data_IF_794655966680
#
_entry.id   IF_794655966680
#
_cell.length_a   1.000
_cell.length_b   1.000
_cell.length_c   1.000
_cell.angle_alpha   90.00
_cell.angle_beta   90.00
_cell.angle_gamma   90.00
#
_symmetry.space_group_name_H-M   'P 1'
#
loop_
_entity.id
_entity.type
_entity.pdbx_description
1 polymer ?
#
# COMPACT_ATOMS: atom_id res chain seq x y z
N UNK A 1 5.50 -14.14 -25.61
CA UNK A 1 4.62 -12.79 -25.87
C UNK A 1 5.21 -12.59 -24.08
N UNK A 2 5.77 -11.51 -23.97
CA UNK A 2 5.54 -10.59 -22.71
C UNK A 2 4.01 -10.76 -22.39
N UNK A 3 3.61 -11.07 -21.11
CA UNK A 3 2.11 -10.72 -20.83
C UNK A 3 2.54 -9.66 -19.62
N UNK A 4 1.85 -9.01 -20.22
CA UNK A 4 2.44 -7.45 -20.39
C UNK A 4 1.50 -6.94 -19.01
N UNK A 5 0.37 -7.26 -18.47
CA UNK A 5 -0.15 -7.49 -17.37
C UNK A 5 -0.83 -8.20 -16.38
N UNK A 6 0.25 -9.04 -15.99
CA UNK A 6 -0.07 -9.73 -14.72
C UNK A 6 -0.17 -8.65 -13.24
N UNK A 7 -1.51 -8.48 -13.13
CA UNK A 7 -1.76 -7.76 -11.62
C UNK A 7 -1.10 -7.96 -10.25
N UNK A 8 -0.63 -9.32 -10.37
CA UNK A 8 -0.01 -10.61 -8.94
C UNK A 8 0.76 -9.45 -9.21
N UNK A 9 1.96 -9.44 -10.34
CA UNK A 9 3.30 -9.24 -10.52
C UNK A 9 3.71 -8.23 -10.13
N UNK A 10 2.85 -7.13 -10.36
CA UNK A 10 2.90 -5.51 -10.19
C UNK A 10 3.11 -5.67 -8.78
N UNK A 11 2.24 -6.11 -7.98
CA UNK A 11 1.56 -5.92 -6.39
C UNK A 11 2.56 -6.47 -5.88
N UNK A 12 3.32 -7.52 -6.11
CA UNK A 12 4.76 -8.25 -5.85
C UNK A 12 5.59 -7.28 -5.68
N UNK A 13 6.22 -6.50 -7.06
CA UNK A 13 7.07 -6.13 -6.85
C UNK A 13 6.53 -4.49 -6.05
N UNK A 14 5.60 -4.07 -5.90
CA UNK A 14 5.46 -2.96 -5.68
C UNK A 14 6.05 -3.35 -3.85
N UNK A 15 5.20 -4.24 -3.33
CA UNK A 15 5.69 -4.65 -2.13
C UNK A 15 7.41 -4.96 -1.70
N UNK A 16 8.08 -5.78 -3.12
CA UNK A 16 9.69 -5.83 -2.46
C UNK A 16 10.43 -4.95 -2.79
N UNK A 17 9.60 -3.70 -3.64
CA UNK A 17 10.55 -2.75 -3.78
C UNK A 17 9.99 -1.63 -1.89
N UNK A 18 9.13 -1.97 -1.35
CA UNK A 18 8.73 -0.62 -0.32
C UNK A 18 9.87 -1.77 0.80
N UNK A 19 9.74 -3.27 1.19
CA UNK A 19 10.35 -3.82 1.51
C UNK A 19 11.88 -3.63 1.53
N UNK A 20 12.71 -3.34 0.61
CA UNK A 20 14.49 -2.78 -0.09
C UNK A 20 14.19 -1.49 0.43
N UNK A 21 13.70 -0.49 0.50
CA UNK A 21 13.57 0.60 0.79
C UNK A 21 13.32 0.96 2.48
N UNK A 22 12.37 -0.20 3.03
CA UNK A 22 12.62 -0.53 4.33
C UNK A 22 14.06 -0.59 5.15
N UNK A 23 14.34 -1.49 4.52
CA UNK A 23 15.68 -2.15 4.92
C UNK A 23 16.88 -1.63 4.48
N UNK A 24 17.22 -0.49 3.61
CA UNK A 24 17.92 0.42 3.39
C UNK A 24 17.65 1.30 4.30
N UNK A 25 16.70 2.09 4.97
CA UNK A 25 16.88 2.99 6.04
C UNK A 25 17.74 2.38 7.47
N UNK A 26 17.15 0.80 7.70
CA UNK A 26 17.23 0.18 8.85
C UNK A 26 18.93 0.17 8.76
N UNK A 27 19.81 -0.45 7.83
CA UNK A 27 20.98 -0.15 7.29
C UNK A 27 21.66 1.26 7.98
N UNK A 28 20.88 2.33 7.01
CA UNK A 28 21.19 3.42 7.22
C UNK A 28 21.64 4.48 8.83
N UNK A 29 20.67 2.97 9.67
CA UNK A 29 20.38 3.58 11.71
C UNK A 29 19.21 3.95 11.66
N UNK A 30 17.77 4.12 10.52
CA UNK A 30 16.82 4.84 10.57
C UNK A 30 16.01 3.33 10.96
N UNK A 31 14.69 3.71 12.01
CA UNK A 31 14.02 3.12 12.41
C UNK A 31 12.62 3.65 12.29
N UNK A 32 11.81 2.74 11.26
CA UNK A 32 10.42 3.58 11.43
C UNK A 32 9.61 2.54 12.92
N UNK A 33 9.38 3.32 13.62
CA UNK A 33 8.67 3.11 14.53
C UNK A 33 7.07 3.37 14.59
N UNK A 34 6.39 2.38 15.51
CA UNK A 34 4.76 3.03 15.20
C UNK A 34 4.93 4.34 16.53
N UNK A 35 3.96 5.17 15.92
CA UNK A 35 4.23 6.31 16.94
C UNK A 35 3.86 7.69 16.59
N UNK A 36 4.17 8.30 17.86
CA UNK A 36 3.39 10.03 17.15
C UNK A 36 4.00 10.69 16.46
N UNK A 37 4.47 10.27 15.02
CA UNK A 37 5.05 11.03 13.98
C UNK A 37 4.30 12.45 14.02
N UNK A 38 5.39 13.42 13.31
CA UNK A 38 4.74 14.29 13.07
C UNK A 38 4.30 14.40 11.42
N UNK A 39 2.54 14.31 11.22
CA UNK A 39 2.42 14.53 9.87
C UNK A 39 1.79 15.38 9.09
N UNK A 40 2.10 16.42 9.91
CA UNK A 40 2.48 17.98 9.30
C UNK A 40 2.75 18.14 8.16
N UNK A 41 3.91 17.32 7.86
CA UNK A 41 5.43 16.97 7.19
C UNK A 41 4.32 16.49 5.75
N UNK A 42 3.21 15.54 5.60
CA UNK A 42 2.54 15.40 4.55
C UNK A 42 1.79 16.14 4.05
N UNK A 43 2.36 16.62 3.33
CA UNK A 43 1.66 17.89 2.56
C UNK A 43 1.56 18.00 0.85
N UNK A 44 1.94 17.27 0.27
CA UNK A 44 2.06 17.05 -0.92
C UNK A 44 0.47 16.42 -1.53
N UNK A 45 -0.30 16.53 -2.43
CA UNK A 45 -1.63 16.27 -3.09
C UNK A 45 -1.41 14.55 -3.67
N UNK A 46 -0.52 14.14 -3.85
CA UNK A 46 -0.06 12.72 -3.61
C UNK A 46 0.62 11.97 -2.40
N UNK A 47 0.79 12.32 -1.55
CA UNK A 47 0.69 11.98 0.08
C UNK A 47 -0.70 11.90 0.60
N UNK A 48 -1.37 12.65 0.38
CA UNK A 48 -2.84 12.97 0.83
C UNK A 48 -3.98 11.93 0.12
N UNK A 49 -3.77 11.38 -1.24
CA UNK A 49 -4.35 11.11 -2.16
C UNK A 49 -3.84 9.37 -1.36
N UNK A 50 -2.48 9.39 -1.35
CA UNK A 50 -1.94 8.05 -1.10
C UNK A 50 -3.18 7.32 0.81
N UNK A 51 -2.59 8.68 1.91
CA UNK A 51 -3.44 8.13 3.09
C UNK A 51 -5.08 8.12 3.00
N UNK A 52 -5.67 8.39 1.47
CA UNK A 52 -6.92 8.55 1.32
C UNK A 52 -7.24 7.01 1.29
N UNK A 53 -6.34 6.45 0.28
CA UNK A 53 -6.56 5.44 0.02
C UNK A 53 -6.36 4.15 0.64
N UNK A 54 -5.53 4.75 1.47
CA UNK A 54 -4.93 3.35 2.62
C UNK A 54 -6.37 3.67 3.72
N UNK A 55 -7.38 4.74 3.88
CA UNK A 55 -8.05 4.79 4.86
C UNK A 55 -9.10 4.00 4.59
N UNK A 56 -9.22 3.96 3.54
CA UNK A 56 -10.22 2.87 2.57
C UNK A 56 -9.98 1.24 2.86
N UNK A 57 -9.13 0.81 2.82
CA UNK A 57 -8.75 -0.67 3.28
C UNK A 57 -10.18 -1.41 4.28
N UNK A 58 -10.16 -0.94 5.27
CA UNK A 58 -11.27 -1.13 6.33
C UNK A 58 -12.65 -1.47 5.97
N UNK A 59 -12.63 -0.20 4.75
CA UNK A 59 -14.45 -0.44 3.97
C UNK A 59 -14.36 -1.80 3.05
N UNK A 60 -13.13 -1.71 2.43
CA UNK A 60 -13.19 -2.77 0.98
C UNK A 60 -12.92 -4.41 2.00
N UNK A 61 -12.28 -4.35 3.40
CA UNK A 61 -12.50 -5.87 3.78
C UNK A 61 -14.08 -6.03 4.43
N UNK A 62 -14.97 -5.32 4.89
CA UNK A 62 -15.51 -5.33 4.93
C UNK A 62 -16.97 -5.21 3.83
N UNK A 63 -16.39 -4.68 3.15
CA UNK A 63 -17.38 -4.97 1.69
C UNK A 63 -16.86 -6.87 0.86
N UNK A 64 -15.66 -7.22 1.28
CA UNK A 64 -15.36 -8.34 0.76
C UNK A 64 -16.10 -9.97 1.82
N UNK A 65 -16.39 -9.47 2.81
CA UNK A 65 -17.30 -10.44 4.37
C UNK A 65 -18.72 -10.14 4.12
N UNK A 66 -19.23 -9.05 3.73
CA UNK A 66 -20.54 -9.05 3.72
C UNK A 66 -21.26 -9.72 1.83
N UNK A 67 -20.40 -10.17 0.84
CA UNK A 67 -20.96 -10.21 -0.29
C UNK A 67 -20.03 -11.73 -0.30
N UNK A 68 -19.45 -11.86 0.22
CA UNK A 68 -18.31 -13.04 0.48
C UNK A 68 -17.44 -13.36 -1.08
N UNK A 69 -16.67 -11.96 -1.39
CA UNK A 69 -16.42 -11.92 -2.45
C UNK A 69 -14.77 -11.50 -2.20
N UNK A 70 -13.63 -12.00 -2.47
CA UNK A 70 -11.99 -11.65 -2.12
C UNK A 70 -11.98 -10.54 -2.99
N UNK A 71 -12.70 -10.50 -4.47
CA UNK A 71 -12.04 -9.69 -5.15
C UNK A 71 -12.23 -8.26 -4.77
N UNK A 72 -12.54 -7.72 -4.20
CA UNK A 72 -12.49 -6.40 -3.45
C UNK A 72 -11.31 -6.07 -2.61
N UNK A 73 -10.35 -6.79 -2.45
CA UNK A 73 -9.27 -7.17 -2.09
C UNK A 73 -8.64 -6.82 -3.15
N UNK A 74 -8.42 -7.81 -4.17
CA UNK A 74 -7.57 -7.60 -5.07
C UNK A 74 -7.75 -5.81 -6.04
N UNK A 75 -9.10 -5.76 -6.23
CA UNK A 75 -9.35 -4.21 -6.93
C UNK A 75 -8.64 -3.06 -5.88
N UNK A 76 -9.35 -3.32 -4.53
CA UNK A 76 -8.18 -2.71 -3.68
C UNK A 76 -6.65 -2.13 -4.06
N UNK A 77 -5.83 -3.54 -3.77
CA UNK A 77 -4.45 -3.94 -3.87
C UNK A 77 -3.95 -3.31 -5.23
N UNK A 78 -5.17 -3.08 -6.06
CA UNK A 78 -4.70 -2.62 -7.76
C UNK A 78 -4.81 -1.36 -7.84
N UNK A 79 -5.08 -0.60 -6.89
CA UNK A 79 -5.39 0.36 -6.73
C UNK A 79 -4.49 1.21 -6.19
N UNK A 80 -4.08 0.39 -5.11
CA UNK A 80 -3.42 1.10 -4.44
C UNK A 80 -1.30 1.06 -4.20
N UNK A 81 -1.28 0.17 -5.24
CA UNK A 81 0.24 -0.50 -5.79
C UNK A 81 0.35 0.47 -7.11
#
# INVERSE_FOLDING_TARGET
REDSENPIYYIQYAHARICSLLKALEEEGHSVKPGAVDLSILSSDAEHALIKELSSFAEEIRMAARDYDPSYINRYLMRLA
#
